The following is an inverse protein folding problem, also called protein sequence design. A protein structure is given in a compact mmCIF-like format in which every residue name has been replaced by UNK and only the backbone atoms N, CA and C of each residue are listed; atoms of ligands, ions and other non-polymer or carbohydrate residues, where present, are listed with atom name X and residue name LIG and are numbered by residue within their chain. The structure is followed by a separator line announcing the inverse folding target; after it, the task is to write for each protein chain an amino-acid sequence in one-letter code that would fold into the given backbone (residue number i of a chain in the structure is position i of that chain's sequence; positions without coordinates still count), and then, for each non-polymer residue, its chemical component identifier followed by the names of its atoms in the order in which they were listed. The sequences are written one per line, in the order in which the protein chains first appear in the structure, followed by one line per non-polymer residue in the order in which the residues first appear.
data_IF_489191526157
#
_entry.id   IF_489191526157
#
_cell.length_a   1.000
_cell.length_b   1.000
_cell.length_c   1.000
_cell.angle_alpha   90.00
_cell.angle_beta   90.00
_cell.angle_gamma   90.00
#
_symmetry.space_group_name_H-M   'P 1'
#
loop_
_entity.id
_entity.type
_entity.pdbx_description
1 polymer ?
#
# COMPACT_ATOMS: atom_id res chain seq x y z
N UNK A 1 45.69 -11.77 -27.79
CA UNK A 1 47.07 -11.85 -26.10
C UNK A 1 45.96 -10.29 -25.69
N UNK A 2 45.27 -10.16 -24.85
CA UNK A 2 45.09 -8.92 -24.01
C UNK A 2 45.86 -8.89 -23.42
N UNK A 3 46.34 -7.04 -23.37
CA UNK A 3 47.79 -7.27 -22.63
C UNK A 3 47.26 -7.11 -20.94
N UNK A 4 48.01 -7.90 -20.06
CA UNK A 4 47.77 -7.74 -18.52
C UNK A 4 47.71 -6.66 -18.10
N UNK A 5 48.32 -5.42 -18.49
CA UNK A 5 48.26 -3.56 -17.99
C UNK A 5 47.12 -3.48 -18.66
N UNK A 6 46.47 -3.67 -19.35
CA UNK A 6 44.93 -3.33 -19.82
C UNK A 6 43.99 -4.29 -19.60
N UNK A 7 43.87 -5.34 -18.86
CA UNK A 7 43.27 -6.06 -17.96
C UNK A 7 43.02 -5.21 -16.46
N UNK A 8 44.22 -4.84 -15.97
CA UNK A 8 44.48 -5.10 -14.82
C UNK A 8 43.90 -3.20 -14.62
N UNK A 9 43.69 -2.80 -15.53
CA UNK A 9 43.36 -1.21 -16.28
C UNK A 9 41.62 -0.98 -15.74
N UNK A 10 41.50 -1.99 -16.99
CA UNK A 10 40.29 -2.03 -16.91
C UNK A 10 39.31 -2.47 -15.58
N UNK A 11 40.21 -3.96 -14.64
CA UNK A 11 39.76 -4.36 -13.66
C UNK A 11 38.98 -3.13 -12.62
N UNK A 12 40.37 -1.96 -12.50
CA UNK A 12 40.48 -1.16 -11.61
C UNK A 12 39.11 -0.12 -11.96
N UNK A 13 38.73 -0.09 -13.37
CA UNK A 13 37.44 1.02 -13.46
C UNK A 13 36.18 -0.01 -12.89
N UNK A 14 36.47 -0.71 -13.85
CA UNK A 14 34.77 -1.73 -13.66
C UNK A 14 34.82 -2.21 -11.87
N UNK A 15 35.61 -2.29 -11.22
CA UNK A 15 35.19 -2.96 -10.03
C UNK A 15 34.38 -2.08 -9.38
N UNK A 16 34.83 -0.38 -8.97
CA UNK A 16 34.07 0.16 -7.88
C UNK A 16 33.05 0.43 -8.76
N UNK A 17 32.44 0.61 -10.15
CA UNK A 17 31.54 0.81 -10.27
C UNK A 17 30.09 -0.25 -10.46
N UNK A 18 30.68 -1.79 -10.44
CA UNK A 18 29.96 -2.90 -10.23
C UNK A 18 29.66 -2.36 -8.66
N UNK A 19 30.58 -2.25 -7.51
CA UNK A 19 30.31 -2.23 -5.81
C UNK A 19 29.16 -0.90 -5.93
N UNK A 20 29.56 0.09 -6.78
CA UNK A 20 28.09 1.13 -6.16
C UNK A 20 26.84 0.72 -6.81
N UNK A 21 27.01 -0.15 -8.15
CA UNK A 21 25.95 -0.90 -8.71
C UNK A 21 25.02 -1.75 -7.98
N UNK A 22 25.53 -2.68 -7.34
CA UNK A 22 25.66 -3.38 -6.28
C UNK A 22 24.89 -2.89 -5.03
N UNK A 23 25.40 -1.57 -4.51
CA UNK A 23 24.75 -1.21 -3.13
C UNK A 23 23.80 -0.18 -3.27
N UNK A 24 23.59 0.20 -4.86
CA UNK A 24 22.62 0.99 -5.12
C UNK A 24 21.27 0.17 -4.99
N UNK A 25 21.29 -0.85 -6.05
CA UNK A 25 20.73 -2.02 -6.01
C UNK A 25 20.34 -2.87 -4.73
N UNK A 26 21.08 -3.37 -3.86
CA UNK A 26 20.76 -3.45 -2.39
C UNK A 26 20.19 -2.25 -1.53
N UNK A 27 20.25 -1.34 -1.77
CA UNK A 27 19.43 0.41 -1.08
C UNK A 27 17.70 0.03 -1.89
N UNK A 28 17.96 -0.06 -2.64
CA UNK A 28 15.92 -0.41 -3.84
C UNK A 28 15.32 -1.21 -3.69
N UNK A 29 16.20 -2.53 -3.29
CA UNK A 29 15.79 -3.59 -2.86
C UNK A 29 15.33 -3.69 -1.24
N UNK A 30 15.99 -3.36 -0.31
CA UNK A 30 16.10 -3.43 0.85
C UNK A 30 15.68 -2.14 1.78
N UNK A 31 14.83 -1.22 1.00
CA UNK A 31 14.05 -0.39 1.60
C UNK A 31 13.21 -1.11 2.94
N UNK A 32 12.95 -0.13 3.86
CA UNK A 32 12.29 -0.52 5.19
C UNK A 32 11.13 -0.69 5.08
N UNK A 33 10.22 -1.80 4.60
CA UNK A 33 8.86 -1.44 4.90
C UNK A 33 8.52 -0.46 5.15
N UNK A 34 7.85 0.42 5.09
CA UNK A 34 7.09 2.13 5.92
C UNK A 34 6.37 1.38 6.48
N UNK A 35 6.26 1.44 7.99
CA UNK A 35 5.36 0.83 8.93
C UNK A 35 4.12 1.59 9.10
N UNK A 36 3.50 1.21 8.10
CA UNK A 36 2.40 1.93 8.03
C UNK A 36 1.48 2.19 9.40
N UNK A 37 1.41 0.98 10.07
CA UNK A 37 0.43 1.11 10.85
C UNK A 37 1.02 1.90 12.21
N UNK A 38 1.92 2.25 12.50
CA UNK A 38 2.46 3.41 13.15
C UNK A 38 2.18 4.88 12.71
N UNK A 39 2.06 4.96 11.25
CA UNK A 39 2.23 6.34 10.33
C UNK A 39 0.87 7.05 10.61
N UNK A 40 1.45 8.24 10.90
CA UNK A 40 -0.31 8.79 11.17
C UNK A 40 -1.09 9.13 9.87
N UNK A 41 -2.58 8.82 10.40
CA UNK A 41 -3.39 9.03 8.98
C UNK A 41 -3.40 10.11 8.61
N UNK A 42 -3.17 10.31 7.12
CA UNK A 42 -3.39 11.78 6.51
C UNK A 42 -5.17 12.49 6.91
N UNK A 43 -6.13 11.47 6.70
CA UNK A 43 -7.40 11.54 6.51
C UNK A 43 -8.26 10.51 7.75
N UNK A 44 -9.26 10.99 7.73
CA UNK A 44 -10.21 9.82 8.47
C UNK A 44 -11.41 10.07 7.71
N UNK A 45 -12.32 9.37 7.17
CA UNK A 45 -12.87 9.00 6.19
C UNK A 45 -13.85 7.74 6.73
N UNK A 46 -15.36 8.03 6.34
CA UNK A 46 -16.42 7.18 6.01
C UNK A 46 -16.02 6.02 4.88
N UNK A 47 -16.49 5.14 4.45
CA UNK A 47 -16.15 4.27 3.14
C UNK A 47 -16.99 4.95 2.22
N UNK A 48 -18.30 5.13 2.71
CA UNK A 48 -19.39 5.49 1.99
C UNK A 48 -19.13 7.17 1.27
N UNK A 49 -18.13 7.75 2.46
CA UNK A 49 -18.01 9.48 1.97
C UNK A 49 -16.68 9.08 0.84
N UNK A 50 -16.02 8.30 0.99
CA UNK A 50 -14.62 8.61 -0.04
C UNK A 50 -15.38 7.59 -1.14
N UNK A 51 -16.34 6.91 -1.44
CA UNK A 51 -16.98 6.28 -2.48
C UNK A 51 -17.86 7.64 -3.77
N UNK A 52 -18.31 8.07 -2.82
CA UNK A 52 -18.70 9.39 -3.15
C UNK A 52 -18.32 9.99 -3.36
N UNK A 53 -17.62 10.83 -3.35
CA UNK A 53 -16.35 11.59 -3.80
C UNK A 53 -15.49 11.35 -4.55
N UNK A 54 -15.30 9.74 -5.44
CA UNK A 54 -15.07 9.00 -6.45
C UNK A 54 -15.79 9.01 -7.51
N UNK A 55 -16.76 8.89 -7.19
CA UNK A 55 -18.58 8.69 -8.10
C UNK A 55 -18.74 10.37 -8.87
N UNK A 56 -18.57 11.51 -7.81
CA UNK A 56 -19.15 12.32 -8.17
C UNK A 56 -17.37 13.01 -9.28
N UNK A 57 -16.85 12.95 -8.48
CA UNK A 57 -15.53 13.85 -9.80
C UNK A 57 -13.97 12.84 -9.11
N UNK A 58 -13.85 11.42 -9.81
CA UNK A 58 -12.60 10.68 -9.73
C UNK A 58 -11.09 11.84 -9.58
N UNK A 59 -11.08 12.55 -10.77
CA UNK A 59 -9.67 13.33 -10.87
C UNK A 59 -9.47 14.23 -9.14
N UNK A 60 -10.24 14.67 -8.93
CA UNK A 60 -10.53 15.56 -7.94
C UNK A 60 -10.39 14.56 -6.64
N UNK A 61 -10.86 13.59 -6.38
CA UNK A 61 -11.07 12.22 -5.01
C UNK A 61 -9.39 11.94 -5.27
N UNK A 62 -8.89 11.89 -7.00
CA UNK A 62 -7.28 11.62 -7.10
C UNK A 62 -6.17 12.37 -6.94
N UNK A 63 -6.43 13.87 -7.06
CA UNK A 63 -5.50 14.41 -6.47
C UNK A 63 -5.86 14.59 -4.83
N UNK A 64 -6.72 14.48 -3.90
CA UNK A 64 -6.56 14.66 -2.57
C UNK A 64 -6.23 13.71 -1.70
N UNK A 65 -6.48 12.08 -2.49
CA UNK A 65 -6.05 10.72 -1.53
C UNK A 65 -5.27 9.72 -2.11
N UNK A 66 -4.71 10.12 -3.49
CA UNK A 66 -3.53 9.13 -3.88
C UNK A 66 -2.98 9.17 -2.64
N UNK A 67 -2.16 8.04 -2.73
CA UNK A 67 -1.17 8.38 -1.75
C UNK A 67 -0.78 8.26 -0.55
N UNK A 68 -2.30 8.70 -0.02
CA UNK A 68 -2.51 9.06 1.31
C UNK A 68 -3.02 8.18 2.42
N UNK A 69 -2.40 8.32 3.26
CA UNK A 69 -2.66 6.91 4.23
C UNK A 69 -4.45 7.51 4.89
N UNK A 70 -4.78 6.80 4.63
CA UNK A 70 -6.24 7.45 5.32
C UNK A 70 -6.58 5.92 6.34
N UNK A 71 -7.82 6.38 7.21
CA UNK A 71 -8.50 5.50 8.67
C UNK A 71 -9.37 5.55 7.53
N UNK A 72 -10.19 4.45 7.38
CA UNK A 72 -11.71 4.13 6.98
C UNK A 72 -12.15 3.59 7.70
N UNK A 73 -13.25 4.02 7.68
CA UNK A 73 -14.67 3.28 8.86
C UNK A 73 -16.11 2.78 7.46
N UNK A 74 -16.23 1.27 8.01
CA UNK A 74 -16.91 0.97 6.76
C UNK A 74 -17.10 -0.62 7.22
N UNK A 75 -18.76 -1.07 6.46
CA UNK A 75 -19.21 -2.73 6.74
C UNK A 75 -18.45 -3.70 5.99
N UNK A 76 -17.93 -4.93 6.76
CA UNK A 76 -17.37 -5.12 5.93
C UNK A 76 -18.35 -6.35 4.97
N UNK A 77 -18.46 -6.22 3.72
CA UNK A 77 -19.24 -7.09 2.66
C UNK A 77 -18.50 -8.26 1.93
N UNK A 78 -17.19 -8.49 2.23
CA UNK A 78 -16.68 -9.52 1.46
C UNK A 78 -15.22 -9.60 2.02
N UNK A 79 -14.78 -10.77 2.14
CA UNK A 79 -13.20 -11.28 2.81
C UNK A 79 -13.01 -12.16 2.13
N UNK A 80 -11.77 -11.97 1.35
CA UNK A 80 -10.82 -12.99 1.05
C UNK A 80 -9.31 -13.48 1.49
N UNK A 81 -8.61 -14.56 1.51
CA UNK A 81 -7.65 -14.32 2.18
C UNK A 81 -7.11 -13.31 2.81
N UNK A 82 -6.39 -12.57 2.14
CA UNK A 82 -6.01 -11.07 2.06
C UNK A 82 -6.63 -9.98 2.06
N UNK A 83 -7.67 -9.75 1.42
CA UNK A 83 -8.42 -8.66 1.20
C UNK A 83 -9.68 -8.52 1.87
N UNK A 84 -10.18 -7.48 2.34
CA UNK A 84 -11.67 -7.13 3.20
C UNK A 84 -12.06 -6.20 1.95
N UNK A 85 -13.07 -6.06 1.41
CA UNK A 85 -14.11 -5.14 1.37
C UNK A 85 -14.91 -4.59 1.91
N UNK A 86 -15.51 -3.17 1.85
CA UNK A 86 -15.98 -2.19 2.41
C UNK A 86 -16.78 -1.76 1.62
N UNK A 87 -17.98 -1.64 1.67
CA UNK A 87 -18.79 -1.10 1.66
C UNK A 87 -19.50 -1.40 0.37
N UNK A 88 -18.88 -2.71 -0.20
CA UNK A 88 -19.11 -2.80 -1.98
C UNK A 88 -18.28 -2.04 -3.21
N UNK A 89 -17.36 -1.26 -2.22
CA UNK A 89 -16.81 -0.20 -3.29
C UNK A 89 -15.19 0.00 -3.25
N UNK A 90 -14.83 -0.28 -1.63
CA UNK A 90 -13.18 0.07 -1.26
C UNK A 90 -12.77 -1.57 -1.38
N UNK A 91 -11.43 -2.01 -2.07
CA UNK A 91 -10.80 -3.03 -1.61
C UNK A 91 -9.79 -2.42 -0.77
N UNK A 92 -9.52 -3.43 0.34
CA UNK A 92 -8.03 -3.22 1.07
C UNK A 92 -7.44 -4.35 0.96
N UNK A 93 -6.39 -4.01 0.31
CA UNK A 93 -5.56 -5.77 0.39
C UNK A 93 -4.73 -5.15 1.85
N UNK A 94 -4.50 -6.13 2.81
CA UNK A 94 -4.13 -6.72 3.76
C UNK A 94 -2.20 -6.32 3.86
N UNK A 95 -1.75 -6.24 4.97
CA UNK A 95 -0.39 -5.96 5.16
C UNK A 95 -0.01 -7.64 5.54
N UNK A 96 1.15 -8.25 4.81
CA UNK A 96 1.46 -9.34 5.38
C UNK A 96 2.18 -9.54 6.82
N UNK A 97 2.11 -8.39 7.59
CA UNK A 97 2.43 -8.61 8.80
C UNK A 97 1.58 -8.57 9.67
N UNK A 98 0.40 -8.50 9.01
CA UNK A 98 -1.08 -8.16 9.66
C UNK A 98 -1.39 -9.79 9.69
N UNK A 99 -1.54 -10.85 11.10
CA UNK A 99 -2.07 -11.46 11.28
C UNK A 99 -3.62 -11.55 11.45
N UNK A 100 -4.25 -11.99 10.57
CA UNK A 100 -5.57 -12.04 11.22
C UNK A 100 -5.96 -13.15 11.75
N UNK A 101 -6.09 -12.67 13.19
CA UNK A 101 -6.00 -14.04 13.81
C UNK A 101 -7.59 -14.22 14.51
N UNK A 102 -8.08 -13.84 13.97
CA UNK A 102 -10.25 -13.77 14.03
C UNK A 102 -10.63 -13.27 12.79
N UNK A 103 -11.60 -14.23 12.62
CA UNK A 103 -12.81 -14.43 11.45
C UNK A 103 -13.32 -13.33 11.30
N UNK A 104 -13.21 -12.01 10.59
CA UNK A 104 -14.34 -10.90 10.26
C UNK A 104 -15.21 -11.34 9.85
N UNK A 105 -16.13 -11.05 10.32
CA UNK A 105 -17.36 -11.95 9.81
C UNK A 105 -18.40 -10.24 8.78
N UNK A 106 -19.01 -10.67 7.98
CA UNK A 106 -19.55 -10.16 6.77
C UNK A 106 -20.53 -9.02 8.27
N UNK A 107 -20.78 -7.88 7.60
CA UNK A 107 -21.95 -7.05 8.26
C UNK A 107 -21.13 -6.49 9.36
N UNK A 108 -20.07 -6.52 9.63
CA UNK A 108 -19.23 -6.13 10.60
C UNK A 108 -18.73 -5.22 10.13
N UNK A 109 -18.72 -3.72 11.21
CA UNK A 109 -18.18 -2.28 11.29
C UNK A 109 -16.99 -2.38 11.51
N UNK A 110 -15.55 -1.89 10.84
CA UNK A 110 -14.13 -1.95 10.83
C UNK A 110 -13.92 -0.82 10.27
N UNK A 111 -12.59 -0.41 10.89
CA UNK A 111 -11.80 0.85 10.97
C UNK A 111 -10.35 0.17 10.23
N UNK A 112 -10.55 0.44 8.96
CA UNK A 112 -8.90 0.15 8.48
C UNK A 112 -7.82 1.05 8.21
N UNK A 113 -6.93 0.84 7.89
CA UNK A 113 -5.67 2.10 7.80
C UNK A 113 -5.08 1.78 6.81
N UNK A 114 -4.66 2.44 5.54
CA UNK A 114 -4.16 1.69 4.42
C UNK A 114 -4.14 3.13 3.95
N UNK A 115 -3.05 2.87 2.89
CA UNK A 115 -2.74 3.61 1.60
C UNK A 115 -3.62 3.67 0.47
N UNK A 116 -4.36 5.07 0.00
CA UNK A 116 -5.00 4.68 -1.02
C UNK A 116 -4.08 5.13 -2.32
N UNK A 117 -4.26 3.91 -3.34
CA UNK A 117 -3.47 3.52 -4.56
C UNK A 117 -4.41 3.71 -5.65
N UNK A 118 -5.74 4.64 -5.72
CA UNK A 118 -6.29 4.94 -6.58
C UNK A 118 -7.79 4.34 -6.82
N UNK A 119 -8.62 4.49 -8.03
CA UNK A 119 -9.42 3.95 -8.32
C UNK A 119 -9.53 3.43 -9.52
N UNK A 120 -10.24 2.05 -9.89
CA UNK A 120 -10.61 1.30 -11.02
C UNK A 120 -11.94 1.72 -11.64
N UNK A 121 -12.00 2.52 -12.49
CA UNK A 121 -13.13 2.81 -13.56
C UNK A 121 -13.53 1.50 -13.79
N UNK A 122 -12.83 0.51 -14.37
CA UNK A 122 -13.53 -0.63 -14.82
C UNK A 122 -14.39 -0.90 -13.88
N UNK A 123 -13.73 -1.45 -12.89
CA UNK A 123 -15.04 -2.19 -11.55
C UNK A 123 -15.20 -1.43 -10.61
N UNK A 124 -14.97 -0.24 -10.86
CA UNK A 124 -15.97 0.60 -9.99
C UNK A 124 -15.41 0.58 -8.59
N UNK A 125 -13.99 0.40 -8.10
CA UNK A 125 -13.57 0.26 -7.16
C UNK A 125 -12.14 1.24 -6.81
N UNK A 126 -12.59 1.37 -5.35
CA UNK A 126 -11.59 1.95 -4.90
C UNK A 126 -9.99 1.05 -4.17
N UNK A 127 -9.18 1.21 -4.64
CA UNK A 127 -7.94 0.21 -3.99
C UNK A 127 -7.10 0.93 -3.04
N UNK A 128 -7.41 0.23 -2.02
CA UNK A 128 -6.15 0.41 -0.94
C UNK A 128 -5.24 -0.60 -0.35
N UNK A 129 -4.07 0.05 -0.23
CA UNK A 129 -2.76 -1.38 0.08
C UNK A 129 -2.39 -1.18 1.40
N UNK A 130 -1.25 -2.07 1.84
CA UNK A 130 -0.76 -2.13 3.36
C UNK A 130 -1.78 -2.16 3.98
N UNK A 131 -2.71 -2.07 4.56
CA UNK A 131 -4.18 -2.64 5.09
C UNK A 131 -3.83 -3.09 6.20
N UNK A 132 -4.30 -2.26 7.22
CA UNK A 132 -4.33 -2.75 8.44
C UNK A 132 -5.45 -2.59 9.62
N UNK A 133 -6.13 -3.69 9.52
CA UNK A 133 -7.45 -4.06 10.73
C UNK A 133 -7.08 -2.82 11.95
N UNK A 134 -7.88 -1.82 12.28
CA UNK A 134 -7.37 -1.19 13.52
C UNK A 134 -8.51 -1.75 14.32
N UNK A 135 -8.28 -2.19 15.76
CA UNK A 135 -9.58 -2.64 16.66
C UNK A 135 -10.28 -1.34 16.67
N UNK A 136 -11.76 -1.08 16.10
CA UNK A 136 -12.64 -0.07 17.38
C UNK A 136 -12.87 -0.38 18.10
N UNK A 137 -12.73 1.03 19.09
CA UNK A 137 -12.80 0.49 20.71
C UNK A 137 -14.18 0.44 20.55
N UNK A 138 -15.06 -0.83 20.96
CA UNK A 138 -16.49 -0.78 21.26
C UNK A 138 -16.76 0.09 22.15
N UNK A 139 -17.87 0.97 22.22
CA UNK A 139 -18.71 1.56 22.89
C UNK A 139 -18.53 1.04 23.95
#
# INVERSE_FOLDING_TARGET
MINKKLYWSLLRIFLPLFIIGSVFIYFTYNKPHTDFSKSHSEFTIESKDLISSYQIDPENANDKYLDKILLLTGIVTETEENIIILDNGIVCTLDPSQKVNEKINLGTKVSVKGRCIGYDELLEEIRVDHSFIMKTPQP
#
